data_IF_795214170897
#
_entry.id   IF_795214170897
#
_cell.length_a   1.000
_cell.length_b   1.000
_cell.length_c   1.000
_cell.angle_alpha   90.00
_cell.angle_beta   90.00
_cell.angle_gamma   90.00
#
_symmetry.space_group_name_H-M   'P 1'
#
loop_
_entity.id
_entity.type
_entity.pdbx_description
1 polymer ?
#
# COMPACT_ATOMS: atom_id res chain seq x y z
N UNK A 1 -17.58 49.59 -53.16
CA UNK A 1 -18.33 49.71 -52.41
C UNK A 1 -17.74 49.62 -51.20
N UNK A 2 -17.53 51.31 -49.92
CA UNK A 2 -17.21 51.05 -48.85
C UNK A 2 -17.93 52.83 -48.27
N UNK A 3 -19.14 51.88 -47.43
CA UNK A 3 -19.71 53.18 -46.86
C UNK A 3 -19.56 53.09 -44.99
N UNK A 4 -17.90 53.62 -45.25
CA UNK A 4 -17.66 54.11 -43.25
C UNK A 4 -18.56 54.50 -42.88
N UNK A 5 -18.92 53.49 -41.66
CA UNK A 5 -19.97 53.67 -40.82
C UNK A 5 -18.92 54.71 -39.58
N UNK A 6 -19.16 56.15 -39.69
CA UNK A 6 -18.23 56.46 -38.60
C UNK A 6 -18.78 56.47 -36.91
N UNK A 7 -17.51 55.72 -36.06
CA UNK A 7 -17.98 55.13 -35.15
C UNK A 7 -17.86 56.35 -33.84
N UNK A 8 -19.15 56.49 -33.81
CA UNK A 8 -19.48 56.88 -32.49
C UNK A 8 -19.08 56.86 -30.72
N UNK A 9 -18.16 57.28 -30.39
CA UNK A 9 -17.59 56.74 -29.13
C UNK A 9 -18.28 57.26 -27.60
N UNK A 10 -18.51 55.78 -26.96
CA UNK A 10 -19.08 55.88 -25.77
C UNK A 10 -18.86 56.52 -24.60
N UNK A 11 -19.12 56.98 -23.43
CA UNK A 11 -18.37 57.45 -22.61
C UNK A 11 -17.39 56.59 -22.19
N UNK A 12 -17.33 55.20 -22.22
CA UNK A 12 -16.49 54.38 -21.84
C UNK A 12 -15.37 54.20 -22.66
N UNK A 13 -15.50 54.40 -24.08
CA UNK A 13 -14.68 54.39 -24.85
C UNK A 13 -13.26 55.74 -24.98
N UNK A 14 -13.95 56.61 -23.88
CA UNK A 14 -13.16 58.08 -23.89
C UNK A 14 -12.24 57.68 -22.29
N UNK A 15 -12.88 56.84 -21.67
CA UNK A 15 -12.03 56.10 -20.36
C UNK A 15 -10.72 55.62 -20.57
N UNK A 16 -10.65 55.07 -21.67
CA UNK A 16 -9.72 53.81 -21.52
C UNK A 16 -8.61 54.19 -22.21
N UNK A 17 -8.64 55.35 -22.99
CA UNK A 17 -7.37 56.73 -23.60
C UNK A 17 -6.57 57.47 -22.85
N UNK A 18 -7.17 57.47 -21.48
CA UNK A 18 -6.07 58.35 -20.32
C UNK A 18 -6.16 57.30 -18.95
N UNK A 19 -6.24 56.40 -19.50
CA UNK A 19 -5.69 55.71 -17.31
C UNK A 19 -4.37 55.12 -18.06
N UNK A 20 -3.81 55.19 -16.98
CA UNK A 20 -2.46 54.60 -16.45
C UNK A 20 -0.85 56.05 -16.85
N UNK A 21 -1.46 57.34 -16.32
CA UNK A 21 0.23 57.50 -15.95
C UNK A 21 0.56 57.90 -14.41
N UNK A 22 -0.40 57.29 -14.06
CA UNK A 22 -0.01 57.23 -12.27
C UNK A 22 -0.60 55.78 -11.73
N UNK A 23 -0.50 54.50 -12.55
CA UNK A 23 -0.95 53.91 -11.48
C UNK A 23 0.24 53.10 -11.37
N UNK A 24 1.19 52.79 -10.00
CA UNK A 24 1.84 52.58 -9.33
C UNK A 24 1.46 51.02 -8.83
N UNK A 25 1.92 50.09 -9.23
CA UNK A 25 1.37 48.62 -8.59
C UNK A 25 3.09 48.36 -7.78
N UNK A 26 2.31 48.24 -6.58
CA UNK A 26 3.21 47.81 -5.34
C UNK A 26 2.93 45.80 -5.32
N UNK A 27 3.79 45.36 -5.61
CA UNK A 27 4.18 43.74 -5.49
C UNK A 27 5.09 43.54 -4.87
N UNK A 28 4.12 42.69 -3.69
CA UNK A 28 5.46 42.09 -2.96
C UNK A 28 5.75 40.57 -3.14
N UNK A 29 6.88 39.97 -3.39
CA UNK A 29 7.33 38.96 -3.91
C UNK A 29 7.81 38.62 -2.18
N UNK A 30 6.75 37.69 -1.90
CA UNK A 30 7.29 36.67 -1.00
C UNK A 30 8.22 36.00 -1.20
N UNK A 31 9.49 35.08 -0.38
CA UNK A 31 10.48 34.39 -0.71
C UNK A 31 9.63 33.28 -0.48
N UNK A 32 9.83 32.64 -1.59
CA UNK A 32 9.19 30.93 -1.25
C UNK A 32 10.78 30.11 -0.89
N UNK A 33 9.53 29.94 0.49
CA UNK A 33 10.73 28.93 1.06
C UNK A 33 10.82 28.37 0.48
N UNK A 34 12.66 27.22 0.05
CA UNK A 34 13.21 26.72 -0.47
C UNK A 34 12.86 25.19 0.30
N UNK A 35 11.50 24.68 -0.92
CA UNK A 35 10.90 23.11 -0.55
C UNK A 35 12.78 22.54 -0.45
N UNK A 36 13.00 22.19 0.95
CA UNK A 36 14.12 20.98 0.78
C UNK A 36 13.72 19.73 -0.27
N UNK A 37 14.80 20.06 -1.18
CA UNK A 37 13.92 18.22 -2.12
C UNK A 37 14.50 17.66 -1.43
N UNK A 38 13.42 17.31 -0.81
CA UNK A 38 13.22 15.50 -0.59
C UNK A 38 13.40 14.90 -1.44
N UNK A 39 14.86 14.04 -1.19
CA UNK A 39 15.26 13.26 -2.41
C UNK A 39 13.65 12.61 -1.50
N UNK A 40 13.08 12.53 -2.53
CA UNK A 40 12.77 11.43 -3.55
C UNK A 40 13.77 11.09 -4.33
N UNK A 41 14.46 9.96 -3.44
CA UNK A 41 15.43 8.89 -4.25
C UNK A 41 14.34 8.02 -5.00
N UNK A 42 13.61 8.60 -5.93
CA UNK A 42 13.60 7.57 -7.37
C UNK A 42 15.03 7.08 -7.75
N UNK A 43 15.05 6.27 -7.15
CA UNK A 43 16.33 5.56 -7.19
C UNK A 43 16.11 5.51 -8.91
N UNK A 44 17.05 5.55 -9.84
CA UNK A 44 16.85 5.81 -11.35
C UNK A 44 16.76 4.05 -11.09
N UNK A 45 15.28 3.83 -11.17
CA UNK A 45 15.24 2.29 -11.76
C UNK A 45 15.53 2.65 -13.37
N UNK A 46 17.17 2.14 -13.30
CA UNK A 46 17.91 1.75 -14.29
C UNK A 46 16.69 0.42 -14.90
N UNK A 47 16.39 1.13 -16.23
CA UNK A 47 15.49 -0.25 -16.73
C UNK A 47 16.83 -1.22 -17.49
N UNK A 48 17.11 -1.58 -16.56
CA UNK A 48 17.95 -2.81 -16.54
C UNK A 48 17.17 -3.72 -17.99
N UNK A 49 17.01 -3.68 -19.42
CA UNK A 49 16.76 -4.33 -19.65
C UNK A 49 17.10 -5.71 -19.89
N UNK A 50 16.10 -6.82 -19.82
CA UNK A 50 16.44 -8.17 -20.12
C UNK A 50 17.10 -8.82 -18.69
N UNK A 51 16.06 -9.25 -17.87
CA UNK A 51 15.71 -10.82 -17.44
C UNK A 51 14.56 -10.42 -17.54
N UNK A 52 14.03 -11.35 -18.26
CA UNK A 52 12.69 -11.81 -18.16
C UNK A 52 12.13 -12.93 -17.14
N UNK A 53 12.65 -12.70 -15.92
CA UNK A 53 12.37 -13.90 -15.10
C UNK A 53 11.41 -13.08 -14.05
N UNK A 54 10.91 -13.98 -13.89
CA UNK A 54 9.54 -13.31 -13.03
C UNK A 54 10.48 -12.92 -11.22
N UNK A 55 10.11 -11.98 -11.31
CA UNK A 55 10.56 -12.32 -9.60
C UNK A 55 9.08 -12.02 -8.67
N UNK A 56 8.80 -12.95 -8.12
CA UNK A 56 7.99 -13.15 -7.06
C UNK A 56 7.68 -12.15 -6.09
N UNK A 57 8.85 -11.53 -5.32
CA UNK A 57 9.16 -10.58 -4.30
C UNK A 57 8.38 -9.43 -5.09
N UNK A 58 9.08 -8.86 -6.46
CA UNK A 58 8.52 -7.53 -7.12
C UNK A 58 6.62 -7.81 -7.57
N UNK A 59 6.61 -8.92 -7.75
CA UNK A 59 4.97 -9.21 -8.83
C UNK A 59 4.03 -8.48 -6.72
N UNK A 60 4.27 -9.77 -5.74
CA UNK A 60 3.93 -9.12 -4.41
C UNK A 60 4.20 -7.57 -4.39
N UNK A 61 4.92 -6.91 -4.59
CA UNK A 61 5.00 -5.57 -4.02
C UNK A 61 4.05 -4.76 -4.96
N UNK A 62 4.06 -4.72 -6.54
CA UNK A 62 3.23 -4.56 -7.17
C UNK A 62 1.36 -4.70 -7.03
N UNK A 63 1.16 -5.83 -6.72
CA UNK A 63 0.16 -5.90 -6.30
C UNK A 63 -0.74 -5.39 -5.22
N UNK A 64 0.43 -5.25 -3.76
CA UNK A 64 0.21 -4.19 -2.63
C UNK A 64 -0.11 -2.87 -3.43
N UNK A 65 1.18 -2.73 -4.33
CA UNK A 65 1.07 -1.19 -4.33
C UNK A 65 -0.41 -0.74 -5.02
N UNK A 66 -0.62 -1.55 -6.45
CA UNK A 66 -2.38 -1.46 -6.98
C UNK A 66 -3.03 -1.51 -5.86
N UNK A 67 -3.29 -2.50 -5.01
CA UNK A 67 -4.94 -2.93 -4.01
C UNK A 67 -4.66 -1.45 -3.41
N UNK A 68 -3.70 -1.21 -2.95
CA UNK A 68 -3.44 0.60 -2.26
C UNK A 68 -4.15 1.79 -2.75
N UNK A 69 -4.13 1.80 -4.17
CA UNK A 69 -4.41 2.53 -4.82
C UNK A 69 -5.92 2.84 -5.51
N UNK A 70 -6.66 1.92 -4.95
CA UNK A 70 -8.12 1.75 -4.90
C UNK A 70 -8.71 1.55 -3.23
N UNK A 71 -8.07 1.84 -2.69
CA UNK A 71 -8.77 2.41 -1.16
C UNK A 71 -9.38 3.99 -0.97
N UNK A 72 -9.93 4.29 -0.01
CA UNK A 72 -10.33 5.73 0.40
C UNK A 72 -9.30 5.97 1.01
N UNK A 73 -9.50 7.79 0.74
CA UNK A 73 -8.25 8.82 1.45
C UNK A 73 -7.18 8.56 2.68
N UNK A 74 -8.61 7.67 3.84
CA UNK A 74 -7.52 7.69 5.35
C UNK A 74 -6.89 6.38 5.43
N UNK A 75 -7.95 4.98 4.93
CA UNK A 75 -7.13 3.80 4.31
C UNK A 75 -6.32 3.74 3.92
N UNK A 76 -6.26 4.55 2.58
CA UNK A 76 -5.16 4.69 1.53
C UNK A 76 -3.72 4.99 2.15
N UNK A 77 -4.13 5.64 3.31
CA UNK A 77 -3.11 6.42 4.39
C UNK A 77 -2.18 5.60 5.09
N UNK A 78 -3.39 4.28 5.93
CA UNK A 78 -2.15 3.57 6.99
C UNK A 78 -1.83 2.63 5.35
N UNK A 79 -2.76 2.45 4.92
CA UNK A 79 -2.14 1.34 4.23
C UNK A 79 -0.76 1.72 3.87
N UNK A 80 -0.40 2.80 2.92
CA UNK A 80 0.87 3.04 2.58
C UNK A 80 1.70 3.50 3.80
N UNK A 81 1.54 3.38 4.99
CA UNK A 81 2.83 3.93 5.99
C UNK A 81 2.66 2.34 6.41
N UNK A 82 1.66 1.48 6.39
CA UNK A 82 2.01 -0.40 6.49
C UNK A 82 3.32 -0.63 5.89
N UNK A 83 2.67 -0.16 4.78
CA UNK A 83 3.93 -0.45 3.05
C UNK A 83 5.29 0.19 3.30
N UNK A 84 5.52 1.36 3.92
CA UNK A 84 7.10 1.82 4.35
C UNK A 84 7.45 1.28 5.30
N UNK A 85 6.29 0.68 6.29
CA UNK A 85 7.38 0.00 7.43
C UNK A 85 7.76 -1.33 6.77
N UNK A 86 7.06 -1.76 6.10
CA UNK A 86 7.33 -3.21 5.22
C UNK A 86 8.62 -3.05 4.77
N UNK A 87 8.60 -1.75 4.02
CA UNK A 87 10.12 -1.97 3.08
C UNK A 87 11.05 -1.15 3.90
N UNK A 88 11.06 -1.08 5.39
CA UNK A 88 11.93 -0.69 6.14
C UNK A 88 12.24 0.67 6.96
N UNK A 89 11.05 1.53 6.44
CA UNK A 89 10.64 2.96 7.02
C UNK A 89 10.34 2.21 8.35
N UNK A 90 11.24 3.76 9.36
CA UNK A 90 10.84 3.85 10.52
C UNK A 90 9.48 4.02 11.01
N UNK A 91 8.76 2.86 12.03
CA UNK A 91 7.35 3.27 11.97
C UNK A 91 7.00 4.95 12.56
N UNK A 92 5.73 5.44 12.77
CA UNK A 92 5.76 6.69 13.45
C UNK A 92 5.52 6.32 14.70
N UNK A 93 5.37 7.74 15.45
CA UNK A 93 5.75 7.60 17.34
C UNK A 93 3.86 7.35 17.11
N UNK A 94 4.30 7.02 18.34
CA UNK A 94 2.83 6.79 19.18
C UNK A 94 2.21 7.95 19.99
N UNK A 95 1.20 7.86 20.02
CA UNK A 95 0.60 8.90 20.68
C UNK A 95 1.02 8.69 22.28
N UNK A 96 1.14 10.02 23.09
CA UNK A 96 1.47 10.17 24.51
C UNK A 96 0.45 9.61 25.14
N UNK A 97 0.20 8.90 25.89
CA UNK A 97 -0.66 8.48 26.91
C UNK A 97 0.00 7.84 28.28
N UNK A 98 -1.02 8.49 29.65
CA UNK A 98 -0.84 8.20 30.73
C UNK A 98 -0.53 6.34 30.70
N UNK A 99 0.59 6.38 31.46
CA UNK A 99 1.35 4.77 31.89
C UNK A 99 0.07 3.85 32.59
N UNK A 100 -0.92 4.41 33.28
CA UNK A 100 -2.00 3.27 34.07
C UNK A 100 -2.99 3.21 32.84
N UNK A 101 -3.55 3.72 32.20
CA UNK A 101 -4.05 3.86 30.94
C UNK A 101 -4.21 2.80 29.88
N UNK A 102 -2.15 2.99 29.57
CA UNK A 102 -1.82 2.40 28.56
C UNK A 102 -1.54 0.99 28.81
N UNK A 103 -1.33 0.49 30.42
CA UNK A 103 -1.67 -0.96 31.23
C UNK A 103 -2.84 -1.82 30.50
N UNK A 104 -3.51 -0.55 31.49
CA UNK A 104 -5.38 -1.33 30.97
C UNK A 104 -5.95 -1.68 29.68
N UNK A 105 -5.42 -0.89 28.92
CA UNK A 105 -5.35 -1.16 27.05
C UNK A 105 -4.74 -2.23 26.33
N UNK A 106 -3.49 -2.97 27.09
CA UNK A 106 -2.75 -3.68 26.58
C UNK A 106 -3.21 -5.22 27.65
N UNK A 107 -3.72 -4.72 28.82
CA UNK A 107 -4.61 -5.98 29.53
C UNK A 107 -5.56 -6.73 28.58
N UNK A 108 -6.51 -5.54 28.30
CA UNK A 108 -7.75 -5.69 27.71
C UNK A 108 -7.53 -6.49 26.41
N UNK A 109 -6.78 -5.72 25.47
CA UNK A 109 -6.10 -6.24 24.22
C UNK A 109 -5.56 -8.20 24.17
N UNK A 110 -4.77 -8.61 25.38
CA UNK A 110 -4.71 -9.50 25.66
C UNK A 110 -5.64 -10.51 25.46
N UNK A 111 -6.80 -10.01 26.22
CA UNK A 111 -7.47 -10.57 26.88
C UNK A 111 -8.64 -10.94 25.85
N UNK A 112 -8.83 -9.82 24.72
CA UNK A 112 -9.33 -10.32 23.44
C UNK A 112 -8.57 -10.90 22.41
N UNK A 113 -7.63 -11.06 22.52
CA UNK A 113 -6.18 -11.71 21.51
C UNK A 113 -6.58 -13.29 22.06
N UNK A 114 -6.31 -13.79 23.39
CA UNK A 114 -6.37 -14.89 23.64
C UNK A 114 -7.61 -15.49 23.73
N UNK A 115 -8.52 -14.67 23.58
CA UNK A 115 -10.27 -15.44 23.37
C UNK A 115 -10.49 -15.92 21.97
N UNK A 116 -9.88 -14.59 21.20
CA UNK A 116 -9.88 -14.89 19.79
C UNK A 116 -9.00 -16.26 19.51
N UNK A 117 -7.97 -16.68 19.85
CA UNK A 117 -7.17 -17.46 19.53
C UNK A 117 -7.87 -18.63 20.14
N UNK A 118 -8.29 -18.81 21.60
CA UNK A 118 -9.13 -19.76 21.56
C UNK A 118 -10.42 -20.29 20.63
N UNK A 119 -10.67 -19.31 20.19
CA UNK A 119 -12.20 -19.48 19.55
C UNK A 119 -11.67 -20.06 18.11
N UNK A 120 -10.56 -19.42 17.46
CA UNK A 120 -10.07 -19.75 16.31
C UNK A 120 -9.60 -21.70 16.45
N UNK A 121 -9.27 -22.10 17.54
CA UNK A 121 -8.76 -23.21 18.08
C UNK A 121 -9.79 -24.16 18.20
N UNK A 122 -11.25 -23.89 18.66
CA UNK A 122 -12.44 -24.50 18.40
C UNK A 122 -12.21 -25.65 17.82
N UNK A 123 -12.19 -27.01 18.03
CA UNK A 123 -12.15 -28.11 17.47
C UNK A 123 -10.47 -28.66 17.19
N UNK A 124 -9.34 -28.31 17.92
CA UNK A 124 -8.42 -28.12 17.78
C UNK A 124 -7.68 -28.27 18.95
N UNK A 125 -6.52 -29.39 19.26
CA UNK A 125 -6.17 -29.75 20.13
C UNK A 125 -5.17 -28.95 20.03
N UNK A 126 -4.22 -28.26 21.45
CA UNK A 126 -2.95 -27.98 21.33
C UNK A 126 -1.86 -27.47 20.33
N UNK A 127 -1.88 -28.62 19.70
CA UNK A 127 -1.02 -28.70 18.56
C UNK A 127 -1.58 -28.56 17.52
N UNK A 128 -2.37 -27.70 17.23
CA UNK A 128 -3.51 -27.63 16.22
C UNK A 128 -4.41 -28.84 15.66
N UNK A 129 -4.36 -30.07 15.80
CA UNK A 129 -4.31 -31.14 15.26
C UNK A 129 -6.53 -31.25 15.22
N UNK A 130 -7.08 -31.43 14.13
CA UNK A 130 -8.34 -31.60 14.96
C UNK A 130 -9.37 -32.33 15.74
N UNK A 131 -10.22 -31.71 16.78
CA UNK A 131 -10.63 -33.04 18.09
C UNK A 131 -11.05 -33.91 17.34
N UNK A 132 -11.60 -33.85 16.16
CA UNK A 132 -12.39 -34.48 15.46
C UNK A 132 -11.43 -35.73 14.74
N UNK A 133 -12.26 -36.86 14.91
CA UNK A 133 -11.36 -38.37 14.66
C UNK A 133 -12.22 -38.52 12.79
N UNK A 134 -11.98 -37.21 12.08
CA UNK A 134 -11.82 -38.15 10.95
C UNK A 134 -11.75 -39.41 9.91
N UNK A 135 -12.59 -40.77 10.12
CA UNK A 135 -12.67 -41.99 9.44
C UNK A 135 -11.13 -41.36 8.08
N UNK A 136 -10.19 -41.74 8.20
CA UNK A 136 -9.22 -42.33 6.87
C UNK A 136 -10.17 -42.61 5.84
N UNK A 137 -10.53 -41.35 4.67
CA UNK A 137 -11.26 -42.76 3.54
C UNK A 137 -10.17 -43.66 3.07
N UNK A 138 -10.55 -44.64 2.85
CA UNK A 138 -9.37 -46.17 2.16
C UNK A 138 -9.08 -45.43 1.08
N UNK A 139 -9.48 -44.86 0.39
CA UNK A 139 -9.11 -44.39 -1.21
C UNK A 139 -7.73 -44.13 -1.49
N UNK A 140 -6.56 -43.43 -0.57
CA UNK A 140 -5.44 -43.35 -0.29
C UNK A 140 -4.43 -44.46 -0.60
N UNK A 141 -4.91 -46.07 -0.55
CA UNK A 141 -4.34 -47.22 -0.39
C UNK A 141 -4.63 -47.53 -2.10
N UNK A 142 -5.13 -47.13 -2.66
CA UNK A 142 -5.57 -47.27 -4.27
C UNK A 142 -4.65 -46.57 -5.59
N UNK A 143 -4.10 -45.86 -5.05
CA UNK A 143 -3.62 -44.74 -5.76
C UNK A 143 -2.48 -45.17 -6.30
N UNK A 144 -2.09 -46.05 -6.33
CA UNK A 144 -0.51 -47.04 -6.48
C UNK A 144 -1.10 -47.81 -7.35
N UNK A 145 -2.10 -48.50 -7.18
CA UNK A 145 -2.09 -49.73 -7.83
C UNK A 145 -2.75 -49.22 -9.44
N UNK A 146 -2.21 -49.86 -10.43
CA UNK A 146 -1.95 -49.45 -11.96
C UNK A 146 -1.20 -48.21 -12.12
N UNK A 147 -0.41 -47.49 -11.28
CA UNK A 147 0.77 -46.53 -11.23
C UNK A 147 2.10 -47.16 -11.78
N UNK A 148 2.85 -46.62 -12.59
CA UNK A 148 3.74 -46.66 -13.21
C UNK A 148 5.24 -47.04 -11.81
N UNK A 149 5.16 -46.38 -10.81
CA UNK A 149 6.05 -46.37 -9.68
C UNK A 149 5.26 -48.00 -8.95
N UNK A 150 4.62 -48.67 -9.20
CA UNK A 150 4.28 -50.22 -9.23
C UNK A 150 5.01 -50.95 -9.80
N UNK A 151 5.59 -50.52 -10.75
CA UNK A 151 6.23 -51.62 -11.75
C UNK A 151 7.65 -51.34 -11.36
N UNK A 152 8.18 -49.96 -10.84
CA UNK A 152 9.61 -49.61 -11.18
C UNK A 152 9.94 -48.91 -9.46
N UNK A 153 9.11 -49.17 -8.85
CA UNK A 153 9.36 -48.86 -7.56
C UNK A 153 9.47 -47.44 -6.97
N UNK A 154 9.74 -46.95 -5.59
CA UNK A 154 9.87 -45.82 -4.99
C UNK A 154 11.03 -45.81 -4.27
N UNK A 155 11.94 -44.69 -5.09
CA UNK A 155 13.60 -44.27 -4.04
C UNK A 155 13.28 -43.56 -3.10
N UNK A 156 14.23 -43.87 -1.64
CA UNK A 156 14.39 -43.08 -0.81
C UNK A 156 15.24 -42.25 -1.43
N UNK A 157 14.64 -40.82 -0.50
CA UNK A 157 15.62 -39.50 -1.17
C UNK A 157 16.36 -40.07 0.33
N UNK A 158 17.79 -39.62 0.25
CA UNK A 158 18.57 -39.27 1.12
C UNK A 158 18.42 -38.58 1.72
N UNK A 159 18.65 -37.73 3.02
CA UNK A 159 18.71 -36.85 4.07
C UNK A 159 19.99 -36.20 3.88
N UNK A 160 20.30 -35.42 3.13
CA UNK A 160 21.95 -34.76 3.68
C UNK A 160 21.93 -34.57 5.13
N UNK A 161 23.36 -34.35 5.82
CA UNK A 161 23.37 -34.56 7.40
C UNK A 161 23.92 -33.09 7.14
#
# INVERSE_FOLDING_TARGET
>A
MQNSLDFIPTKSSIINSNCNKDFESVTFTSYKKKQKQTSSSSSPTTKNEKSNVFDIKKARYEVLKFGISGLDHNKKQEAQIRLAIKLGAKPPKNKYKNYKELLEERKKEKEVNDSNLRFQQLGKDEQGKSLVKIKKSKRRKNVLKGSLLEAYGTTKVKSKK
#
